data_IF_891537090279
#
_entry.id   IF_891537090279
#
_cell.length_a   1.000
_cell.length_b   1.000
_cell.length_c   1.000
_cell.angle_alpha   90.00
_cell.angle_beta   90.00
_cell.angle_gamma   90.00
#
_symmetry.space_group_name_H-M   'P 1'
#
loop_
_entity.id
_entity.type
_entity.pdbx_description
1 polymer ?
#
# COMPACT_ATOMS: atom_id res chain seq x y z
N UNK A 1 -30.12 -20.09 5.89
CA UNK A 1 -28.17 -19.99 5.81
C UNK A 1 -27.98 -18.86 5.87
N UNK A 2 -27.01 -18.18 6.24
CA UNK A 2 -26.07 -17.21 6.89
C UNK A 2 -25.61 -16.25 5.30
N UNK A 3 -26.16 -15.83 4.48
CA UNK A 3 -25.42 -14.89 3.42
C UNK A 3 -24.11 -14.76 3.95
N UNK A 4 -22.61 -15.52 3.40
CA UNK A 4 -21.72 -15.27 3.71
C UNK A 4 -20.79 -14.24 2.62
N UNK A 5 -19.75 -13.33 2.69
CA UNK A 5 -19.05 -12.41 1.76
C UNK A 5 -17.66 -13.03 2.37
N UNK A 6 -16.77 -13.37 1.18
CA UNK A 6 -15.53 -13.29 1.11
C UNK A 6 -14.75 -12.30 0.82
N UNK A 7 -13.93 -11.84 1.79
CA UNK A 7 -13.24 -10.06 1.19
C UNK A 7 -11.97 -10.63 0.96
N UNK A 8 -11.17 -10.66 -0.31
CA UNK A 8 -9.66 -10.72 -0.54
C UNK A 8 -8.93 -9.83 -0.09
N UNK A 9 -7.84 -9.78 0.41
CA UNK A 9 -7.18 -8.54 0.96
C UNK A 9 -5.66 -9.12 1.02
N UNK A 10 -4.38 -8.25 0.44
CA UNK A 10 -3.32 -9.00 1.19
C UNK A 10 -2.88 -9.02 2.31
N UNK A 11 -1.81 -9.75 2.86
CA UNK A 11 -1.12 -10.23 3.77
C UNK A 11 -0.72 -9.21 4.71
N UNK A 12 -0.43 -7.74 4.13
CA UNK A 12 0.21 -6.67 5.24
C UNK A 12 -0.67 -6.74 6.34
N UNK A 13 -0.40 -6.06 7.65
CA UNK A 13 -1.16 -5.38 8.43
C UNK A 13 -1.74 -4.11 7.85
N UNK A 14 -0.86 -3.47 7.20
CA UNK A 14 -2.23 -2.39 6.48
C UNK A 14 -3.09 -2.40 5.47
N UNK A 15 -3.32 -3.79 4.90
CA UNK A 15 -3.83 -4.06 4.04
C UNK A 15 -5.36 -5.03 4.56
N UNK A 16 -5.15 -6.19 5.76
CA UNK A 16 -5.57 -6.68 6.39
C UNK A 16 -6.37 -5.31 7.26
N UNK A 17 -5.99 -4.31 7.90
CA UNK A 17 -6.81 -3.42 8.34
C UNK A 17 -7.53 -2.33 7.66
N UNK A 18 -7.60 -2.45 6.24
CA UNK A 18 -8.15 -1.93 5.30
C UNK A 18 -9.55 -2.61 5.12
N UNK A 19 -9.12 -4.15 5.17
CA UNK A 19 -10.30 -4.71 4.87
C UNK A 19 -11.13 -5.19 6.01
N UNK A 20 -10.55 -5.19 7.08
CA UNK A 20 -11.06 -4.74 8.45
C UNK A 20 -12.42 -3.23 8.75
N UNK A 21 -11.78 -2.35 8.51
CA UNK A 21 -12.54 -1.33 8.20
C UNK A 21 -13.94 -1.50 6.88
N UNK A 22 -13.69 -2.02 5.76
CA UNK A 22 -14.67 -2.49 4.95
C UNK A 22 -15.48 -3.92 5.69
N UNK A 23 -15.09 -4.92 6.40
CA UNK A 23 -15.79 -5.97 7.03
C UNK A 23 -17.00 -5.27 8.48
N UNK A 24 -16.11 -4.21 9.06
CA UNK A 24 -16.94 -3.46 10.57
C UNK A 24 -18.56 -2.24 9.36
N UNK A 25 -18.08 -1.80 8.55
CA UNK A 25 -18.88 -1.36 7.55
C UNK A 25 -19.80 -2.30 7.37
N UNK A 26 -19.42 -3.07 6.62
CA UNK A 26 -20.42 -4.38 6.27
C UNK A 26 -21.76 -4.90 7.14
N UNK A 27 -20.73 -5.32 7.97
CA UNK A 27 -21.34 -5.97 9.31
C UNK A 27 -22.61 -5.20 10.36
N UNK A 28 -22.04 -3.69 10.20
CA UNK A 28 -22.89 -2.90 10.69
C UNK A 28 -24.26 -2.83 9.93
N UNK A 29 -24.23 -2.52 8.62
CA UNK A 29 -25.09 -2.14 7.66
C UNK A 29 -26.13 -3.26 7.26
N UNK A 30 -25.46 -4.90 7.50
CA UNK A 30 -26.12 -5.97 7.28
C UNK A 30 -25.81 -7.04 8.74
N UNK A 31 -25.94 -6.88 9.41
CA UNK A 31 -26.21 -7.78 11.11
C UNK A 31 -26.18 -9.05 10.90
N UNK A 32 -26.65 -9.62 9.94
CA UNK A 32 -26.72 -10.89 9.70
C UNK A 32 -25.48 -11.81 8.77
N UNK A 33 -25.22 -11.00 7.47
CA UNK A 33 -24.16 -10.74 7.33
C UNK A 33 -22.70 -11.56 7.36
N UNK A 34 -22.40 -12.88 7.52
CA UNK A 34 -21.33 -13.39 7.89
C UNK A 34 -19.75 -13.26 6.97
N UNK A 35 -19.19 -12.06 7.49
CA UNK A 35 -17.84 -11.90 6.44
C UNK A 35 -17.11 -11.92 7.23
N UNK A 36 -15.82 -13.29 5.91
CA UNK A 36 -14.64 -13.53 6.15
C UNK A 36 -13.90 -13.09 5.11
N UNK A 37 -12.23 -12.60 6.09
CA UNK A 37 -11.08 -12.25 5.17
C UNK A 37 -10.26 -12.79 4.99
N UNK A 38 -9.94 -13.09 3.67
CA UNK A 38 -9.13 -13.98 3.10
C UNK A 38 -7.87 -13.16 2.16
N UNK A 39 -6.68 -13.49 3.23
CA UNK A 39 -5.50 -13.46 2.74
C UNK A 39 -5.15 -14.26 1.73
N UNK A 40 -4.38 -13.42 0.57
CA UNK A 40 -3.79 -13.92 -0.63
C UNK A 40 -2.34 -13.58 -0.56
N UNK A 41 -1.79 -13.70 -0.84
CA UNK A 41 -0.28 -13.88 -0.92
C UNK A 41 -0.27 -13.90 -2.36
N UNK A 42 0.46 -12.67 -2.59
CA UNK A 42 0.30 -11.93 -4.50
C UNK A 42 2.48 -12.00 -4.56
N UNK A 43 2.62 -11.94 -6.07
CA UNK A 43 3.87 -12.29 -6.49
C UNK A 43 4.91 -11.13 -5.74
N UNK A 44 4.08 -10.08 -5.89
CA UNK A 44 4.60 -8.43 -5.34
C UNK A 44 5.24 -8.97 -3.53
N UNK A 45 4.47 -9.75 -2.84
CA UNK A 45 5.16 -9.96 -1.48
C UNK A 45 6.08 -10.98 -1.54
N UNK A 46 6.09 -11.71 -2.84
CA UNK A 46 7.25 -12.75 -3.20
C UNK A 46 8.86 -12.99 -3.14
N UNK A 47 8.67 -11.78 -3.82
CA UNK A 47 9.77 -11.12 -4.87
C UNK A 47 9.72 -9.51 -4.10
N UNK A 48 10.60 -9.53 -3.21
CA UNK A 48 11.14 -7.68 -2.53
C UNK A 48 12.18 -6.81 -3.93
N UNK A 49 13.00 -7.99 -4.21
CA UNK A 49 14.24 -7.49 -5.27
C UNK A 49 14.09 -7.49 -6.29
N UNK A 50 12.78 -8.36 -6.52
CA UNK A 50 13.17 -8.14 -8.72
C UNK A 50 12.45 -6.48 -8.80
N UNK A 51 12.97 -6.18 -9.84
CA UNK A 51 12.75 -4.72 -10.53
C UNK A 51 12.03 -4.47 -11.15
N UNK A 52 10.95 -3.91 -10.20
CA UNK A 52 9.54 -3.97 -10.39
C UNK A 52 9.36 -2.55 -11.51
N UNK A 53 10.49 -2.08 -11.85
CA UNK A 53 10.56 -0.72 -13.11
C UNK A 53 10.97 -2.20 -14.25
N UNK A 54 11.57 -2.94 -14.27
CA UNK A 54 11.58 -3.94 -15.38
C UNK A 54 10.54 -4.79 -16.15
N UNK A 55 9.95 -5.37 -14.56
CA UNK A 55 8.71 -5.97 -14.97
C UNK A 55 7.35 -4.71 -15.19
N UNK A 56 6.86 -4.30 -16.09
CA UNK A 56 5.87 -3.77 -16.15
C UNK A 56 4.61 -3.35 -15.36
N UNK A 57 5.02 -3.76 -14.33
CA UNK A 57 4.02 -4.51 -12.80
C UNK A 57 3.40 -3.40 -11.92
N UNK A 58 2.23 -2.76 -12.41
CA UNK A 58 1.39 -2.49 -11.44
C UNK A 58 0.28 -3.79 -11.49
N UNK A 59 0.12 -5.04 -12.04
CA UNK A 59 -0.62 -5.95 -11.61
C UNK A 59 0.23 -6.97 -10.51
N UNK A 60 1.17 -6.71 -10.40
CA UNK A 60 2.10 -7.64 -9.66
C UNK A 60 1.50 -7.72 -7.77
N UNK A 61 0.87 -6.49 -7.20
CA UNK A 61 -0.03 -6.92 -6.05
C UNK A 61 -1.61 -6.98 -6.13
N UNK A 62 -2.26 -7.48 -7.04
CA UNK A 62 -3.19 -7.07 -7.84
C UNK A 62 -3.91 -8.34 -8.36
N UNK A 63 -2.98 -9.13 -9.32
CA UNK A 63 -3.19 -10.25 -10.03
C UNK A 63 -3.73 -11.56 -9.16
N UNK A 64 -3.21 -12.12 -8.39
CA UNK A 64 -3.46 -13.18 -7.73
C UNK A 64 -5.03 -12.86 -7.07
N UNK A 65 -5.22 -11.66 -7.09
CA UNK A 65 -6.49 -11.71 -5.87
C UNK A 65 -7.56 -11.10 -6.71
N UNK A 66 -7.28 -10.50 -8.11
CA UNK A 66 -8.23 -10.68 -9.25
C UNK A 66 -8.52 -11.58 -10.03
N UNK A 67 -7.70 -12.95 -9.69
CA UNK A 67 -7.65 -14.11 -10.65
C UNK A 67 -8.49 -14.65 -9.54
N UNK A 68 -8.75 -14.66 -8.08
CA UNK A 68 -9.40 -14.92 -7.19
C UNK A 68 -11.09 -14.86 -7.41
N UNK A 69 -10.91 -13.05 -7.71
CA UNK A 69 -12.54 -12.61 -8.00
C UNK A 69 -13.32 -13.54 -9.36
N UNK A 70 -12.31 -13.18 -10.03
CA UNK A 70 -12.77 -13.98 -11.14
C UNK A 70 -13.30 -15.23 -11.63
N UNK A 71 -12.41 -16.03 -10.79
CA UNK A 71 -12.94 -17.44 -10.34
C UNK A 71 -14.02 -17.80 -9.51
N UNK A 72 -14.83 -16.78 -8.61
CA UNK A 72 -15.47 -16.51 -7.46
C UNK A 72 -15.12 -17.26 -6.31
N UNK A 73 -13.75 -17.67 -6.11
CA UNK A 73 -12.87 -17.95 -4.35
C UNK A 73 -13.33 -16.79 -3.70
N UNK A 74 -13.42 -15.74 -4.14
CA UNK A 74 -13.93 -14.61 -3.31
C UNK A 74 -15.00 -13.46 -3.84
N UNK A 75 -15.51 -13.05 -3.36
CA UNK A 75 -16.90 -12.17 -3.52
C UNK A 75 -16.86 -10.66 -3.90
N UNK A 76 -15.84 -10.13 -2.95
CA UNK A 76 -15.48 -8.84 -2.87
C UNK A 76 -13.78 -8.91 -2.53
N UNK A 77 -12.93 -7.90 -2.90
CA UNK A 77 -11.64 -7.21 -2.78
C UNK A 77 -10.85 -6.29 -2.52
N UNK A 78 -10.13 -6.25 -1.04
CA UNK A 78 -9.55 -4.80 -0.91
C UNK A 78 -8.26 -4.11 -1.14
N UNK A 79 -8.35 -2.79 -1.66
CA UNK A 79 -7.06 -2.52 -2.73
C UNK A 79 -6.97 -1.08 -1.61
N UNK A 80 -5.59 -0.48 -1.74
CA UNK A 80 -5.27 0.92 -1.83
C UNK A 80 -5.41 1.11 -3.11
N UNK A 81 -6.25 2.25 -3.24
CA UNK A 81 -6.50 2.87 -4.61
C UNK A 81 -5.47 3.08 -5.63
N UNK A 82 -4.14 3.39 -4.79
CA UNK A 82 -3.20 4.15 -5.98
C UNK A 82 -2.37 2.50 -6.26
N UNK A 83 -2.38 1.43 -5.73
CA UNK A 83 -1.99 -0.02 -6.54
C UNK A 83 -2.64 -0.46 -7.49
N UNK A 84 -3.61 0.08 -7.46
CA UNK A 84 -4.63 -0.43 -8.68
C UNK A 84 -3.93 -0.19 -10.16
N UNK A 85 -4.25 -1.37 -11.23
CA UNK A 85 -4.14 -0.09 -12.66
C UNK A 85 -4.91 1.10 -13.27
N UNK A 86 -4.62 1.30 -14.22
CA UNK A 86 -5.95 2.20 -14.02
C UNK A 86 -6.49 1.96 -15.21
N UNK A 87 -6.37 0.65 -15.75
CA UNK A 87 -7.86 -0.53 -16.93
C UNK A 87 -7.46 -1.25 -15.83
N UNK A 88 -9.00 -1.73 -15.35
CA UNK A 88 -9.59 -3.29 -14.83
C UNK A 88 -8.96 -4.37 -15.66
N UNK A 89 -8.80 -5.28 -15.67
CA UNK A 89 -9.43 -6.55 -15.99
C UNK A 89 -10.52 -6.81 -16.34
N UNK A 90 -11.23 -6.63 -17.77
CA UNK A 90 -12.48 -7.84 -18.52
C UNK A 90 -13.21 -8.49 -17.09
N UNK A 91 -14.81 -7.82 -16.78
CA UNK A 91 -15.30 -9.11 -15.80
C UNK A 91 -15.33 -8.17 -14.07
N UNK A 92 -14.22 -7.33 -14.07
CA UNK A 92 -13.89 -6.48 -12.57
C UNK A 92 -14.42 -5.21 -12.85
N UNK A 93 -14.47 -4.51 -11.94
CA UNK A 93 -15.26 -3.12 -11.68
C UNK A 93 -15.23 -2.91 -9.89
N UNK A 94 -14.54 -1.21 -9.66
CA UNK A 94 -14.52 -0.37 -8.93
C UNK A 94 -15.82 -0.36 -8.23
N UNK A 95 -16.48 -1.67 -6.88
CA UNK A 95 -17.72 -1.31 -6.81
C UNK A 95 -17.91 -0.36 -5.99
N UNK A 96 -17.02 0.20 -5.06
CA UNK A 96 -17.33 1.15 -3.87
C UNK A 96 -15.82 1.90 -3.60
N UNK A 97 -15.79 3.36 -2.98
CA UNK A 97 -15.15 4.34 -2.70
C UNK A 97 -15.41 4.58 -1.12
N UNK A 98 -14.72 3.86 -0.23
CA UNK A 98 -14.65 4.33 1.23
C UNK A 98 -14.75 5.25 1.53
N UNK A 99 -14.81 6.63 2.71
CA UNK A 99 -13.97 7.69 2.88
C UNK A 99 -12.64 8.12 2.49
N UNK A 100 -11.92 9.05 2.04
CA UNK A 100 -10.81 9.01 1.91
C UNK A 100 -10.26 9.54 3.01
N UNK A 101 -9.32 8.61 3.36
CA UNK A 101 -7.96 9.37 4.59
C UNK A 101 -6.86 10.20 3.69
N UNK A 102 -6.64 10.97 5.00
CA UNK A 102 -5.57 12.00 4.52
C UNK A 102 -4.84 11.35 3.45
N UNK A 103 -4.73 12.24 2.47
CA UNK A 103 -4.08 12.11 0.91
C UNK A 103 -3.08 12.69 1.10
N UNK A 104 -2.03 13.34 2.61
CA UNK A 104 -1.00 13.74 2.34
C UNK A 104 0.37 13.14 2.44
N UNK A 105 1.56 13.35 1.87
CA UNK A 105 2.73 12.77 2.48
C UNK A 105 3.33 13.09 3.22
N UNK A 106 3.70 12.28 4.25
CA UNK A 106 4.73 12.55 5.63
C UNK A 106 5.68 12.09 5.59
N UNK A 107 6.79 13.35 5.91
CA UNK A 107 8.26 12.66 6.15
C UNK A 107 8.24 12.25 7.74
N UNK A 108 8.91 10.86 8.02
CA UNK A 108 9.27 10.35 9.02
C UNK A 108 10.72 10.39 8.96
N UNK A 109 11.43 11.09 9.87
CA UNK A 109 12.64 11.18 10.66
C UNK A 109 12.60 11.22 12.10
N UNK A 110 13.89 10.38 12.17
CA UNK A 110 14.32 10.37 13.97
C UNK A 110 14.31 11.82 14.22
N UNK A 111 14.37 13.13 13.95
CA UNK A 111 15.12 13.85 14.48
C UNK A 111 14.05 14.58 14.19
N UNK A 112 13.94 16.09 15.13
CA UNK A 112 12.96 17.38 15.00
C UNK A 112 13.01 17.94 13.74
N UNK A 113 11.97 18.86 13.13
CA UNK A 113 11.92 19.83 12.83
C UNK A 113 11.83 19.90 11.22
N UNK A 114 11.40 18.29 10.37
CA UNK A 114 10.44 18.27 9.55
C UNK A 114 11.94 18.42 8.06
N UNK A 115 11.54 18.30 7.01
CA UNK A 115 12.46 18.18 5.48
C UNK A 115 13.30 19.72 5.75
N UNK A 116 13.14 21.12 6.17
CA UNK A 116 14.41 21.71 6.12
C UNK A 116 15.80 21.66 7.19
N UNK A 117 15.14 20.94 8.45
CA UNK A 117 16.08 20.75 9.41
C UNK A 117 16.48 19.37 8.86
N UNK A 118 16.77 18.81 7.84
CA UNK A 118 17.37 17.45 7.70
C UNK A 118 19.26 17.98 7.51
N UNK A 119 19.94 17.41 7.68
CA UNK A 119 21.18 17.29 6.81
C UNK A 119 21.98 17.95 5.85
N UNK A 120 22.97 18.61 5.62
CA UNK A 120 23.23 18.17 4.09
C UNK A 120 23.77 16.71 3.83
N UNK A 121 22.94 16.63 2.85
CA UNK A 121 23.48 15.74 2.12
C UNK A 121 22.76 14.19 2.54
N UNK A 122 21.61 14.30 3.55
CA UNK A 122 20.88 13.58 4.24
C UNK A 122 20.04 12.30 3.27
N UNK A 123 20.14 11.54 3.44
CA UNK A 123 19.52 10.05 3.35
C UNK A 123 18.30 9.77 3.21
N UNK A 124 17.44 10.23 2.13
CA UNK A 124 16.01 9.99 2.32
C UNK A 124 15.30 8.61 1.63
N UNK A 125 14.99 7.87 2.25
CA UNK A 125 13.85 6.55 1.61
C UNK A 125 12.99 6.93 0.91
N UNK A 126 12.80 6.70 -0.12
CA UNK A 126 11.78 6.27 -1.21
C UNK A 126 11.99 5.63 -1.96
N UNK A 127 10.82 4.65 -2.53
CA UNK A 127 10.87 3.85 -3.91
C UNK A 127 10.09 4.53 -5.23
N UNK A 128 9.15 5.65 -4.95
CA UNK A 128 8.30 7.05 -5.17
C UNK A 128 9.49 7.18 -5.84
N UNK A 129 9.02 7.94 -7.47
CA UNK A 129 9.48 9.09 -8.57
C UNK A 129 8.91 10.24 -8.29
N UNK A 130 7.70 10.00 -8.27
CA UNK A 130 6.69 11.28 -7.92
C UNK A 130 7.42 11.63 -6.51
N UNK A 131 7.73 10.77 -5.47
CA UNK A 131 8.82 11.90 -4.29
C UNK A 131 9.76 12.04 -4.45
N UNK A 132 10.55 11.06 -5.21
CA UNK A 132 12.12 11.17 -5.39
C UNK A 132 12.28 12.96 -6.42
N UNK A 133 11.33 12.95 -7.21
CA UNK A 133 11.27 14.32 -7.97
C UNK A 133 10.92 15.70 -7.36
N UNK A 134 9.71 15.39 -6.15
CA UNK A 134 9.39 16.26 -4.96
C UNK A 134 10.71 17.06 -4.39
N UNK A 135 11.05 15.84 -3.38
CA UNK A 135 12.08 16.35 -3.05
C UNK A 135 13.17 16.73 -3.26
N UNK A 136 14.01 16.33 -4.67
CA UNK A 136 15.06 16.96 -5.08
C UNK A 136 14.58 18.47 -5.87
N UNK A 137 13.57 18.52 -5.95
CA UNK A 137 13.08 19.95 -6.22
C UNK A 137 13.30 20.68 -5.47
N UNK A 138 12.88 20.35 -4.49
CA UNK A 138 12.72 21.34 -2.91
C UNK A 138 13.94 21.33 -2.13
N UNK A 139 15.37 20.11 -2.14
CA UNK A 139 16.26 19.81 -1.33
C UNK A 139 17.57 18.93 -2.30
N UNK A 140 17.59 20.17 -3.63
CA UNK A 140 19.05 19.42 -4.36
C UNK A 140 19.78 18.31 -3.50
N UNK A 141 20.60 19.01 -2.77
CA UNK A 141 21.54 18.30 -1.71
C UNK A 141 21.13 16.82 -1.26
N UNK A 142 19.75 16.49 -1.11
CA UNK A 142 19.50 15.41 -0.43
C UNK A 142 19.75 13.79 -1.50
N UNK A 143 20.40 13.53 -0.46
CA UNK A 143 20.28 11.68 -1.09
C UNK A 143 19.32 10.84 -0.87
N UNK A 144 18.56 11.04 -1.98
CA UNK A 144 17.19 10.26 -2.00
C UNK A 144 17.68 8.99 -2.83
N UNK A 145 17.50 7.71 -1.87
CA UNK A 145 17.86 6.38 -1.81
C UNK A 145 16.59 5.24 -1.87
N UNK A 146 16.50 4.13 -2.69
CA UNK A 146 15.87 3.34 -3.02
C UNK A 146 15.15 2.93 -1.84
N UNK A 147 13.88 2.75 -0.95
CA UNK A 147 13.72 2.00 -0.02
C UNK A 147 12.41 0.90 -0.52
N UNK A 148 12.46 -0.58 -0.28
CA UNK A 148 11.59 -1.32 -0.09
C UNK A 148 11.02 -2.02 0.63
N UNK A 149 9.72 -2.44 0.90
CA UNK A 149 8.95 -3.41 2.08
C UNK A 149 7.87 -2.64 2.38
N UNK A 150 6.61 -3.73 3.15
CA UNK A 150 5.59 -2.96 3.45
C UNK A 150 5.95 -1.47 5.07
N UNK A 151 5.34 -1.05 5.54
CA UNK A 151 5.63 0.36 6.21
C UNK A 151 6.40 -0.26 7.62
N UNK A 152 6.15 -1.02 7.87
CA UNK A 152 6.56 -1.58 9.07
C UNK A 152 8.11 -2.00 8.80
N UNK A 153 8.14 -2.69 7.85
CA UNK A 153 9.71 -2.76 7.39
C UNK A 153 10.94 -1.03 6.96
N UNK A 154 9.80 -0.51 6.40
CA UNK A 154 10.10 1.13 6.55
C UNK A 154 10.74 1.74 7.61
N UNK A 155 9.96 1.75 8.35
CA UNK A 155 10.02 1.62 9.95
C UNK A 155 11.03 1.45 10.26
N UNK A 156 11.26 0.23 10.44
CA UNK A 156 11.95 -0.96 11.14
C UNK A 156 13.91 -0.31 10.15
N UNK A 157 13.91 0.10 9.26
CA UNK A 157 14.97 0.65 8.30
C UNK A 157 15.29 1.96 8.99
N UNK A 158 14.41 2.41 9.29
CA UNK A 158 14.47 4.12 9.65
C UNK A 158 15.03 4.01 10.94
N UNK A 159 14.50 2.94 11.98
CA UNK A 159 15.07 2.93 12.88
C UNK A 159 16.64 2.10 13.60
N UNK A 160 16.52 1.62 12.43
CA UNK A 160 18.08 0.83 12.10
C UNK A 160 18.92 2.24 11.53
N UNK A 161 18.81 2.84 11.32
CA UNK A 161 19.72 4.08 10.88
C UNK A 161 20.27 3.61 9.31
N UNK A 162 19.39 2.98 8.60
CA UNK A 162 19.73 3.17 7.62
C UNK A 162 19.45 4.37 6.35
N UNK A 163 18.34 5.05 7.33
CA UNK A 163 17.92 6.45 6.59
C UNK A 163 17.70 7.49 7.43
N UNK A 164 18.08 8.76 7.17
CA UNK A 164 17.83 9.79 8.03
C UNK A 164 16.65 10.16 8.14
N UNK A 165 15.86 9.83 7.00
CA UNK A 165 14.33 10.41 6.84
C UNK A 165 13.33 9.03 5.94
N UNK A 166 12.48 8.59 5.58
CA UNK A 166 11.29 7.94 4.71
C UNK A 166 10.49 9.14 4.55
N UNK A 167 9.90 8.90 3.18
CA UNK A 167 8.70 9.61 3.38
C UNK A 167 7.55 8.43 2.77
N UNK A 168 6.38 8.44 3.59
CA UNK A 168 5.14 7.71 3.57
C UNK A 168 3.67 8.39 2.95
N UNK A 169 2.75 8.01 2.59
CA UNK A 169 1.54 8.45 3.28
C UNK A 169 0.91 8.78 4.66
N UNK A 170 0.21 9.52 5.07
CA UNK A 170 -0.15 9.95 6.18
C UNK A 170 -1.55 8.31 6.50
#
# INVERSE_FOLDING_TARGET
>A
MADRVRVGTRGSRLALRQAEVLADALRHAWPHLAVELIPIRTSGDRLPDANLALVGGKGLFVQEIDEALLDGRIELAVHSLKDLPAELPAGLVLAAFPERDDPRDVLVSRAVGGLAALPRGARVGTASLRRRVQLQALRPDLAVELIRGNVDTRLRKLDEGLYDAVVLAA
#
